data_IF_497345785709
#
_entry.id   IF_497345785709
#
_cell.length_a   1.000
_cell.length_b   1.000
_cell.length_c   1.000
_cell.angle_alpha   90.00
_cell.angle_beta   90.00
_cell.angle_gamma   90.00
#
_symmetry.space_group_name_H-M   'P 1'
#
loop_
_entity.id
_entity.type
_entity.pdbx_description
1 polymer ?
#
# COMPACT_ATOMS: atom_id res chain seq x y z
N UNK A 1 27.58 58.07 -3.34
CA UNK A 1 26.35 57.80 -4.26
C UNK A 1 25.93 56.25 -3.70
N UNK A 2 25.02 55.92 -3.16
CA UNK A 2 24.51 54.77 -2.15
C UNK A 2 23.61 54.01 -3.02
N UNK A 3 24.06 52.60 -3.86
CA UNK A 3 23.00 51.95 -4.42
C UNK A 3 21.83 51.05 -3.40
N UNK A 4 20.80 51.57 -3.20
CA UNK A 4 19.57 51.13 -2.61
C UNK A 4 19.09 49.65 -3.38
N UNK A 5 19.63 48.57 -2.70
CA UNK A 5 19.35 47.44 -3.45
C UNK A 5 17.50 46.56 -2.78
N UNK A 6 17.03 46.37 -4.17
CA UNK A 6 15.43 46.02 -4.14
C UNK A 6 15.60 44.65 -3.41
N UNK A 7 15.03 44.59 -2.26
CA UNK A 7 14.72 42.96 -1.80
C UNK A 7 13.51 42.25 -1.72
N UNK A 8 13.49 41.37 -2.47
CA UNK A 8 12.29 40.20 -2.64
C UNK A 8 12.50 39.39 -1.59
N UNK A 9 11.30 40.00 -0.77
CA UNK A 9 10.65 38.71 -0.20
C UNK A 9 10.14 37.64 -0.38
N UNK A 10 10.97 36.12 -0.82
CA UNK A 10 10.16 35.00 -1.08
C UNK A 10 9.80 34.57 0.17
N UNK A 11 8.30 34.96 0.73
CA UNK A 11 7.16 34.25 1.76
C UNK A 11 7.73 32.50 1.67
N UNK A 12 8.26 31.58 2.19
CA UNK A 12 8.23 30.56 2.48
C UNK A 12 6.84 29.41 2.53
N UNK A 13 6.07 29.35 1.29
CA UNK A 13 4.84 28.33 1.69
C UNK A 13 5.26 27.39 1.85
N UNK A 14 4.62 27.00 3.35
CA UNK A 14 4.28 25.46 4.07
C UNK A 14 3.91 24.91 3.51
N UNK A 15 4.08 23.94 2.17
CA UNK A 15 3.32 23.05 1.88
C UNK A 15 2.59 22.02 3.23
N UNK A 16 1.99 22.03 4.20
CA UNK A 16 0.89 21.38 4.39
C UNK A 16 -0.22 20.27 3.66
N UNK A 17 1.17 19.52 2.95
CA UNK A 17 -0.28 17.89 2.51
C UNK A 17 -0.03 16.94 3.16
N UNK A 18 -0.86 16.64 3.95
CA UNK A 18 -0.49 15.71 5.48
C UNK A 18 -1.86 14.68 5.27
N UNK A 19 -2.91 15.28 4.69
CA UNK A 19 -4.08 14.79 5.30
C UNK A 19 -4.74 13.83 4.14
N UNK A 20 -4.70 14.51 3.11
CA UNK A 20 -5.32 13.46 1.66
C UNK A 20 -4.75 12.07 1.36
N UNK A 21 -3.46 11.71 1.92
CA UNK A 21 -2.44 10.78 1.26
C UNK A 21 -2.43 9.60 2.61
N UNK A 22 -3.01 10.06 3.80
CA UNK A 22 -2.67 9.19 5.03
C UNK A 22 -3.87 8.74 5.70
N UNK A 23 -3.64 7.36 5.59
CA UNK A 23 -4.92 6.21 6.20
C UNK A 23 -4.46 5.63 7.95
N UNK A 24 -5.50 5.93 8.58
CA UNK A 24 -5.04 5.90 10.15
C UNK A 24 -5.45 4.18 10.48
N UNK A 25 -5.53 3.55 9.21
CA UNK A 25 -5.98 2.19 9.60
C UNK A 25 -4.56 1.33 9.20
N UNK A 26 -3.47 2.05 8.84
CA UNK A 26 -2.20 1.18 8.65
C UNK A 26 -1.84 0.59 10.34
N UNK A 27 -0.77 0.13 10.32
CA UNK A 27 -0.26 -0.40 11.77
C UNK A 27 0.96 0.71 12.23
N UNK A 28 1.76 0.41 13.48
CA UNK A 28 1.95 1.57 14.52
C UNK A 28 3.82 2.02 13.73
N UNK A 29 4.40 1.04 12.47
CA UNK A 29 5.69 0.82 12.37
C UNK A 29 5.78 0.64 10.67
N UNK A 30 6.58 0.57 10.23
CA UNK A 30 7.30 -0.24 9.03
C UNK A 30 7.31 -1.60 9.20
N UNK A 31 7.26 -2.25 9.81
CA UNK A 31 7.69 -3.33 10.15
C UNK A 31 7.12 -4.31 11.39
N UNK A 32 6.14 -5.51 10.59
CA UNK A 32 5.26 -6.37 10.95
C UNK A 32 4.96 -7.68 9.85
N UNK A 33 4.18 -8.63 10.89
CA UNK A 33 4.20 -9.97 10.24
C UNK A 33 3.00 -9.85 9.61
N UNK A 34 2.54 -10.78 8.63
CA UNK A 34 1.35 -11.47 8.05
C UNK A 34 1.11 -13.25 7.62
N UNK A 35 -0.12 -13.53 8.41
CA UNK A 35 -0.62 -15.05 8.16
C UNK A 35 -1.23 -15.52 7.27
N UNK A 36 -0.74 -16.04 6.10
CA UNK A 36 -1.60 -17.00 4.68
C UNK A 36 -2.61 -17.99 5.90
N UNK A 37 -3.50 -17.88 5.24
CA UNK A 37 -4.31 -18.71 6.01
C UNK A 37 -5.44 -19.41 4.90
N UNK A 38 -5.25 -20.58 4.72
CA UNK A 38 -6.95 -20.78 3.59
C UNK A 38 -6.31 -21.26 2.51
N UNK A 39 -5.10 -20.49 2.02
CA UNK A 39 -4.58 -20.44 0.24
C UNK A 39 -3.56 -21.58 0.45
N UNK A 40 -3.64 -22.17 -1.05
CA UNK A 40 -2.49 -22.72 -1.82
C UNK A 40 -0.97 -21.53 -1.90
N UNK A 41 -0.27 -22.28 -2.10
CA UNK A 41 1.69 -21.92 -2.38
C UNK A 41 1.37 -20.87 -3.73
N UNK A 42 0.85 -20.60 -4.87
CA UNK A 42 0.03 -19.65 -5.62
C UNK A 42 -0.37 -18.22 -4.81
N UNK A 43 -1.03 -18.35 -4.40
CA UNK A 43 -1.24 -16.70 -3.56
C UNK A 43 -0.78 -17.09 -2.68
N UNK A 44 0.01 -17.89 -1.30
CA UNK A 44 1.52 -17.35 -1.05
C UNK A 44 2.43 -16.97 -2.01
N UNK A 45 2.94 -17.13 -2.84
CA UNK A 45 3.69 -17.00 -3.83
C UNK A 45 3.59 -15.36 -3.94
N UNK A 46 2.48 -14.73 -4.04
CA UNK A 46 1.57 -13.46 -4.67
C UNK A 46 1.88 -12.69 -3.43
N UNK A 47 1.28 -13.20 -2.23
CA UNK A 47 1.92 -12.21 -0.88
C UNK A 47 3.71 -12.18 -0.57
N UNK A 48 4.57 -12.99 -1.37
CA UNK A 48 5.53 -13.05 -0.76
C UNK A 48 6.10 -12.15 -2.01
N UNK A 49 5.53 -12.07 -2.75
CA UNK A 49 6.21 -11.06 -3.99
C UNK A 49 5.58 -9.94 -3.42
N UNK A 50 4.36 -9.75 -3.06
CA UNK A 50 4.06 -7.99 -2.79
C UNK A 50 4.74 -7.28 -1.49
N UNK A 51 5.21 -8.39 -0.43
CA UNK A 51 5.71 -7.83 0.70
C UNK A 51 7.49 -7.76 0.50
N UNK A 52 7.92 -8.72 -0.46
CA UNK A 52 9.16 -8.31 -1.08
C UNK A 52 9.40 -7.12 -2.25
N UNK A 53 8.12 -6.92 -2.54
CA UNK A 53 7.72 -5.05 -3.11
C UNK A 53 8.17 -3.92 -2.87
N UNK A 54 7.74 -4.17 -0.99
CA UNK A 54 7.36 -3.35 -0.09
C UNK A 54 9.24 -3.03 0.50
N UNK A 55 9.35 -4.29 0.27
CA UNK A 55 10.79 -4.12 1.48
C UNK A 55 11.97 -4.02 0.76
N UNK A 56 12.03 -3.92 -0.56
CA UNK A 56 13.03 -3.58 -1.41
C UNK A 56 12.93 -2.50 -2.17
N UNK A 57 11.39 -1.26 -1.84
CA UNK A 57 11.06 -0.40 -2.58
C UNK A 57 12.40 0.74 -1.91
N UNK A 58 13.33 0.68 -0.89
CA UNK A 58 13.87 1.60 -0.33
C UNK A 58 12.53 2.73 0.77
N UNK A 59 11.57 2.37 0.67
CA UNK A 59 10.60 3.16 2.21
C UNK A 59 11.44 2.32 3.49
N UNK A 60 12.44 2.06 3.73
CA UNK A 60 12.47 1.03 5.18
C UNK A 60 11.54 0.32 5.47
N UNK A 61 10.93 -0.22 4.75
CA UNK A 61 9.84 -1.32 5.54
C UNK A 61 10.74 -2.81 5.86
N UNK A 62 9.77 -3.77 6.62
CA UNK A 62 10.41 -5.10 6.61
C UNK A 62 9.04 -5.77 7.62
N UNK A 63 8.57 -6.44 6.42
CA UNK A 63 7.27 -6.84 6.01
C UNK A 63 7.45 -8.27 5.73
N UNK A 64 6.99 -9.31 6.89
CA UNK A 64 7.56 -10.47 7.28
C UNK A 64 6.42 -11.40 7.01
N UNK A 65 6.25 -12.78 6.99
CA UNK A 65 5.34 -13.78 6.37
C UNK A 65 5.97 -14.86 8.03
N UNK A 66 4.76 -14.66 8.81
CA UNK A 66 4.87 -15.61 9.87
C UNK A 66 3.08 -16.42 10.10
N UNK A 67 3.63 -17.55 10.35
CA UNK A 67 1.88 -18.55 11.07
C UNK A 67 1.55 -18.09 12.22
N UNK A 68 2.46 -17.14 13.62
CA UNK A 68 1.89 -17.00 14.51
C UNK A 68 1.47 -15.63 14.15
N UNK A 69 1.43 -15.02 13.21
CA UNK A 69 1.05 -13.11 13.17
C UNK A 69 -0.48 -12.87 13.43
N UNK A 70 -1.21 -12.46 13.93
CA UNK A 70 -1.80 -12.09 14.07
C UNK A 70 -2.91 -11.43 13.35
N UNK A 71 -2.25 -10.46 12.28
CA UNK A 71 -3.01 -10.17 10.89
C UNK A 71 -2.87 -10.70 10.10
N UNK A 72 -3.98 -10.89 8.78
CA UNK A 72 -4.32 -12.37 8.08
C UNK A 72 -4.36 -11.98 6.94
N UNK A 73 -3.63 -12.91 5.64
CA UNK A 73 -4.05 -12.85 4.28
C UNK A 73 -4.56 -14.12 3.67
N UNK A 74 -6.00 -13.81 3.16
CA UNK A 74 -6.89 -14.77 2.91
C UNK A 74 -7.25 -14.51 1.18
N UNK A 75 -7.02 -15.07 0.43
CA UNK A 75 -7.59 -15.28 -1.07
C UNK A 75 -8.78 -16.39 -1.60
N UNK A 76 -10.03 -16.13 -1.88
CA UNK A 76 -11.15 -16.78 -2.47
C UNK A 76 -12.26 -16.22 -3.53
N UNK A 77 -12.91 -16.76 -3.75
CA UNK A 77 -14.30 -16.45 -4.96
C UNK A 77 -15.33 -15.69 -3.59
N UNK A 78 -14.85 -14.17 -3.92
CA UNK A 78 -16.37 -14.17 -3.16
C UNK A 78 -17.29 -12.76 -4.04
N UNK A 79 -18.66 -12.32 -3.39
CA UNK A 79 -19.90 -11.97 -4.49
C UNK A 79 -19.58 -10.66 -4.50
N UNK A 80 -18.37 -9.78 -3.89
CA UNK A 80 -18.34 -8.49 -4.06
C UNK A 80 -17.49 -8.45 -5.72
N UNK A 81 -17.87 -7.20 -5.45
CA UNK A 81 -16.67 -6.47 -6.90
C UNK A 81 -15.07 -6.04 -7.06
N UNK A 82 -15.07 -5.64 -5.47
CA UNK A 82 -13.48 -5.29 -5.04
C UNK A 82 -12.05 -6.25 -5.50
N UNK A 83 -11.29 -6.17 -5.89
CA UNK A 83 -10.15 -6.63 -6.27
C UNK A 83 -9.45 -7.37 -4.84
N UNK A 84 -9.48 -6.59 -3.78
CA UNK A 84 -8.79 -6.47 -2.83
C UNK A 84 -9.91 -5.36 -1.68
N UNK A 85 -9.31 -6.14 -0.48
CA UNK A 85 -9.68 -5.24 0.60
C UNK A 85 -8.90 -5.63 1.77
N UNK A 86 -8.53 -4.45 2.79
CA UNK A 86 -7.92 -4.28 3.61
C UNK A 86 -8.52 -3.83 4.78
N UNK A 87 -8.64 -4.42 5.72
CA UNK A 87 -9.61 -3.77 7.41
C UNK A 87 -8.90 -4.24 8.59
N UNK A 88 -8.79 -2.94 8.95
CA UNK A 88 -7.90 -2.92 10.68
C UNK A 88 -8.62 -3.28 11.13
N UNK A 89 -7.91 -3.65 12.49
CA UNK A 89 -8.40 -3.56 13.57
C UNK A 89 -8.22 -3.29 15.10
N UNK A 90 -8.42 -2.85 15.84
CA UNK A 90 -7.80 -2.55 16.87
C UNK A 90 -7.36 -0.98 17.16
N UNK A 91 -6.53 -0.68 18.30
CA UNK A 91 -5.92 0.92 18.53
C UNK A 91 -4.56 0.97 17.97
N UNK A 92 -4.27 1.63 17.39
CA UNK A 92 -2.65 1.97 15.95
C UNK A 92 -1.70 1.11 16.97
N UNK A 93 -1.28 2.21 18.23
CA UNK A 93 -0.58 2.43 19.32
C UNK A 93 -0.67 1.40 20.29
N UNK A 94 -1.79 0.03 20.35
CA UNK A 94 -1.70 -0.38 21.41
C UNK A 94 -1.97 -2.25 21.05
N UNK A 95 -3.21 -2.49 20.02
CA UNK A 95 -3.27 -3.83 19.10
C UNK A 95 -3.71 -4.04 18.33
N UNK A 96 -2.86 -3.06 16.90
CA UNK A 96 -3.39 -2.97 15.78
C UNK A 96 -3.21 -4.26 14.87
N UNK A 97 -4.14 -4.67 14.52
CA UNK A 97 -4.25 -5.92 13.36
C UNK A 97 -4.83 -5.56 12.37
N UNK A 98 -4.98 -6.48 11.13
CA UNK A 98 -5.60 -6.03 10.12
C UNK A 98 -5.82 -7.63 9.04
N UNK A 99 -6.89 -7.88 8.45
CA UNK A 99 -7.41 -9.17 7.67
C UNK A 99 -7.47 -8.13 6.23
N UNK A 100 -6.58 -8.98 5.02
CA UNK A 100 -6.40 -8.96 4.03
C UNK A 100 -7.49 -9.96 3.11
N UNK A 101 -8.29 -9.81 2.40
CA UNK A 101 -9.04 -10.52 1.39
C UNK A 101 -8.78 -10.28 0.03
N UNK A 102 -8.41 -11.27 -0.96
CA UNK A 102 -8.44 -10.83 -2.38
C UNK A 102 -9.01 -11.45 -3.07
N UNK A 103 -9.93 -11.22 -3.92
CA UNK A 103 -11.11 -11.81 -4.71
C UNK A 103 -10.42 -12.54 -5.86
N UNK A 104 -10.01 -13.65 -5.94
CA UNK A 104 -9.46 -14.46 -6.88
C UNK A 104 -10.72 -14.74 -8.20
N UNK A 105 -11.98 -14.72 -8.06
CA UNK A 105 -12.90 -14.48 -8.77
C UNK A 105 -13.46 -13.40 -9.53
N UNK A 106 -13.34 -12.35 -9.28
CA UNK A 106 -13.43 -10.41 -9.80
C UNK A 106 -12.08 -10.63 -10.44
N UNK A 107 -11.03 -11.34 -9.93
CA UNK A 107 -9.64 -11.10 -10.47
C UNK A 107 -9.27 -12.06 -11.79
N UNK A 108 -9.81 -13.01 -11.16
CA UNK A 108 -9.77 -14.10 -12.95
C UNK A 108 -10.73 -13.71 -13.97
N UNK A 109 -12.05 -13.06 -13.54
CA UNK A 109 -13.06 -12.39 -14.41
C UNK A 109 -12.42 -10.95 -15.44
N UNK A 110 -11.66 -10.50 -14.95
CA UNK A 110 -11.59 -8.76 -15.41
C UNK A 110 -10.19 -9.03 -15.83
N UNK A 111 -8.89 -9.73 -14.94
CA UNK A 111 -7.50 -9.92 -15.61
C UNK A 111 -7.42 -10.46 -17.41
N UNK A 112 -8.42 -11.10 -17.60
CA UNK A 112 -7.78 -11.87 -19.10
C UNK A 112 -6.70 -12.32 -18.94
N UNK A 113 -5.78 -12.42 -20.17
CA UNK A 113 -4.16 -12.70 -19.49
C UNK A 113 -3.53 -12.83 -18.28
N UNK A 114 -3.65 -11.78 -18.05
CA UNK A 114 -2.70 -10.35 -16.70
C UNK A 114 -2.93 -11.47 -15.45
N UNK A 115 -3.30 -12.40 -15.24
CA UNK A 115 -3.95 -12.68 -13.83
C UNK A 115 -2.70 -12.54 -12.57
N UNK A 116 -1.29 -13.34 -13.22
CA UNK A 116 -0.50 -13.16 -11.92
C UNK A 116 0.07 -11.31 -11.81
N UNK A 117 -0.28 -10.68 -12.71
CA UNK A 117 0.24 -9.34 -12.53
C UNK A 117 -0.93 -8.47 -11.93
N UNK A 118 -1.99 -9.04 -12.13
CA UNK A 118 -3.33 -8.71 -11.31
C UNK A 118 -3.09 -8.58 -10.12
N UNK A 119 -2.86 -9.98 -9.92
CA UNK A 119 -2.93 -10.19 -8.21
C UNK A 119 -1.68 -10.30 -7.75
N UNK A 120 -0.58 -9.93 -7.67
CA UNK A 120 0.89 -9.11 -7.27
C UNK A 120 0.37 -7.67 -7.22
N UNK A 121 -0.28 -7.06 -8.17
CA UNK A 121 -0.45 -5.30 -8.00
C UNK A 121 -1.95 -5.16 -6.80
N UNK A 122 -2.86 -6.20 -6.64
CA UNK A 122 -3.80 -5.67 -5.86
C UNK A 122 -2.99 -6.39 -4.63
N UNK A 123 -2.33 -7.61 -4.18
CA UNK A 123 -1.56 -7.63 -2.77
C UNK A 123 -0.57 -7.01 -2.70
N UNK A 124 0.25 -6.20 -3.16
CA UNK A 124 1.00 -4.91 -3.22
C UNK A 124 0.28 -4.07 -2.50
N UNK A 125 -0.61 -3.36 -3.21
CA UNK A 125 -1.59 -2.23 -3.11
C UNK A 125 -2.48 -2.20 -1.73
N UNK A 126 -2.74 -3.61 -1.57
CA UNK A 126 -3.60 -4.19 0.11
C UNK A 126 -2.60 -3.65 0.84
N UNK A 127 -1.50 -4.34 1.30
CA UNK A 127 -0.20 -4.29 2.28
C UNK A 127 0.09 -2.49 2.07
N UNK A 128 -0.05 -2.04 1.37
CA UNK A 128 0.51 -0.64 1.04
C UNK A 128 -0.90 0.56 2.37
N UNK A 129 -1.92 -0.06 2.29
CA UNK A 129 -2.88 0.10 3.68
C UNK A 129 -2.05 -0.27 4.34
N UNK A 130 -1.50 -1.10 4.98
CA UNK A 130 -0.77 -1.83 6.34
C UNK A 130 0.28 -0.18 6.44
N UNK A 131 0.76 0.05 5.11
CA UNK A 131 1.93 0.80 5.96
C UNK A 131 1.05 2.65 5.59
N UNK A 132 -0.15 2.89 5.89
CA UNK A 132 -0.80 3.89 6.27
C UNK A 132 -1.00 4.92 4.92
N UNK A 133 -0.71 4.10 3.57
CA UNK A 133 -1.17 4.85 2.81
C UNK A 133 -2.93 5.00 1.83
N UNK A 134 -3.52 6.08 1.96
CA UNK A 134 -4.79 5.87 1.87
C UNK A 134 -5.14 5.25 0.18
N UNK A 135 -5.95 5.12 0.25
CA UNK A 135 -6.52 4.34 -1.37
C UNK A 135 -6.74 5.74 -2.32
N UNK A 136 -6.63 5.57 -2.98
CA UNK A 136 -6.95 6.74 -4.61
C UNK A 136 -6.54 7.98 -4.44
N UNK A 137 -4.67 7.90 -3.68
CA UNK A 137 -4.53 9.56 -3.51
C UNK A 137 -4.93 10.73 -4.13
N UNK A 138 -5.06 12.01 -4.05
CA UNK A 138 -5.44 13.03 -4.73
C UNK A 138 -4.47 13.34 -4.88
N UNK A 139 -3.48 13.09 -6.16
CA UNK A 139 -2.02 13.60 -6.97
C UNK A 139 -1.70 12.99 -8.65
N UNK A 140 -1.50 14.04 -8.97
CA UNK A 140 -0.95 14.00 -10.23
C UNK A 140 0.07 12.43 -11.06
N UNK A 141 0.78 12.22 -9.86
CA UNK A 141 1.79 11.32 -9.51
C UNK A 141 1.40 9.88 -9.92
N UNK A 142 2.52 8.63 -10.17
CA UNK A 142 1.71 7.24 -10.63
C UNK A 142 2.13 7.06 -8.86
N UNK A 143 0.99 6.04 -8.89
CA UNK A 143 1.59 5.69 -7.61
C UNK A 143 0.33 4.69 -7.62
N UNK A 144 0.93 3.45 -6.78
CA UNK A 144 0.55 2.09 -6.81
C UNK A 144 -1.07 1.82 -5.64
N UNK A 145 -1.15 3.22 -5.37
CA UNK A 145 -2.48 3.01 -4.73
C UNK A 145 -3.96 3.90 -5.64
N UNK A 146 -3.46 3.66 -6.75
CA UNK A 146 -4.74 4.32 -7.78
C UNK A 146 -5.55 3.55 -7.41
N UNK A 147 -6.54 3.91 -7.94
CA UNK A 147 -7.50 2.64 -8.56
C UNK A 147 -7.68 2.35 -10.29
N UNK A 148 -7.16 3.73 -10.78
CA UNK A 148 -7.36 3.96 -12.02
C UNK A 148 -5.48 2.89 -12.76
N UNK A 149 -4.63 2.67 -11.78
CA UNK A 149 -3.47 2.25 -11.92
C UNK A 149 -3.69 1.34 -12.83
N UNK A 150 -2.83 1.37 -14.15
CA UNK A 150 -2.53 -0.15 -14.91
C UNK A 150 -1.66 -1.33 -13.69
N UNK A 151 -2.82 -2.18 -13.69
CA UNK A 151 -2.66 -3.60 -12.69
C UNK A 151 -1.64 -4.51 -13.57
N UNK A 152 -1.09 -4.70 -14.93
CA UNK A 152 -0.39 -5.24 -15.69
C UNK A 152 1.03 -4.46 -15.38
N UNK A 153 1.11 -3.23 -15.31
CA UNK A 153 2.63 -3.02 -15.67
C UNK A 153 2.95 -2.15 -13.83
N UNK A 154 1.37 -2.07 -13.41
CA UNK A 154 2.20 -1.20 -11.59
C UNK A 154 1.83 -2.01 -10.56
N UNK A 155 2.81 -3.02 -10.36
CA UNK A 155 2.90 -3.85 -9.36
C UNK A 155 3.76 -3.57 -8.24
N UNK A 156 4.62 -2.61 -8.41
CA UNK A 156 5.52 -2.23 -7.07
C UNK A 156 5.04 -1.20 -6.53
N UNK A 157 5.33 -0.45 -5.21
CA UNK A 157 5.66 0.69 -5.10
C UNK A 157 6.39 2.05 -5.72
N UNK A 158 5.46 3.11 -6.02
CA UNK A 158 6.02 3.63 -6.96
C UNK A 158 6.60 5.11 -6.01
N UNK A 159 7.74 5.29 -6.60
CA UNK A 159 8.56 6.89 -5.69
C UNK A 159 7.61 7.37 -4.92
N UNK A 160 6.55 7.64 -5.26
CA UNK A 160 5.24 8.83 -4.91
C UNK A 160 5.05 7.75 -3.28
N UNK A 161 4.55 6.54 -3.46
CA UNK A 161 4.17 5.82 -1.96
C UNK A 161 5.36 5.32 -1.21
N UNK A 162 6.84 5.45 -1.75
CA UNK A 162 8.37 5.10 -0.95
C UNK A 162 7.99 6.61 0.01
N UNK A 163 7.95 7.90 -0.80
CA UNK A 163 7.98 9.25 0.30
C UNK A 163 6.84 9.17 1.33
N UNK A 164 5.67 8.37 0.57
CA UNK A 164 4.70 8.86 1.73
C UNK A 164 5.02 7.77 2.95
N UNK A 165 4.95 6.71 2.31
CA UNK A 165 5.44 5.66 3.68
C UNK A 165 6.95 6.46 4.67
N UNK A 166 8.01 7.02 3.42
CA UNK A 166 8.87 7.33 4.92
C UNK A 166 8.54 8.90 5.36
N UNK A 167 7.40 9.73 4.99
CA UNK A 167 6.54 10.89 5.83
C UNK A 167 6.22 10.23 6.89
N UNK A 168 5.06 9.46 6.52
CA UNK A 168 4.23 8.63 7.73
C UNK A 168 5.05 8.03 8.94
N UNK A 169 6.26 7.74 8.86
CA UNK A 169 6.87 6.85 9.63
C UNK A 169 8.32 7.40 10.24
#
# INVERSE_FOLDING_TARGET
MATLGLALALGSATMTSASADYYSGGMPSRSWNVKAVGINSTWVGFLDTGRSHWNNSGAGTSLGRSTSAASTFTAARYDQSWFGLYSPSGIRGINRTFAIKVNAKTLSEQSGSNMTAWSISTTTHELGHGLSLADNPNTSSSSLMKHSRNRTTVQRPQSYDVSEVERIY
#
